data_IF_549427553380
#
_entry.id   IF_549427553380
#
_cell.length_a   1.000
_cell.length_b   1.000
_cell.length_c   1.000
_cell.angle_alpha   90.00
_cell.angle_beta   90.00
_cell.angle_gamma   90.00
#
_symmetry.space_group_name_H-M   'P 1'
#
loop_
_entity.id
_entity.type
_entity.pdbx_description
1 polymer ?
#
# COMPACT_ATOMS: atom_id res chain seq x y z
N UNK A 1 5.20 19.08 -32.80
CA UNK A 1 4.12 17.67 -32.83
C UNK A 1 3.56 18.06 -31.19
N UNK A 2 2.44 17.89 -31.21
CA UNK A 2 1.12 17.39 -30.27
C UNK A 2 1.79 16.17 -29.67
N UNK A 3 2.30 15.97 -28.37
CA UNK A 3 2.01 14.70 -27.90
C UNK A 3 0.80 14.88 -27.64
N UNK A 4 -0.23 13.68 -27.45
CA UNK A 4 -1.10 13.62 -26.56
C UNK A 4 -1.24 13.19 -25.55
N UNK A 5 -1.52 13.57 -24.06
CA UNK A 5 -1.67 13.33 -23.02
C UNK A 5 -2.87 12.30 -22.86
N UNK A 6 -2.35 10.96 -22.82
CA UNK A 6 -3.35 9.89 -23.29
C UNK A 6 -4.00 10.08 -21.23
N UNK A 7 -4.95 10.63 -21.51
CA UNK A 7 -5.85 10.40 -20.18
C UNK A 7 -6.59 9.10 -19.75
N UNK A 8 -5.67 8.12 -19.02
CA UNK A 8 -6.19 6.71 -18.76
C UNK A 8 -7.27 6.84 -18.08
N UNK A 9 -8.22 6.37 -18.07
CA UNK A 9 -9.37 6.31 -17.27
C UNK A 9 -9.43 6.12 -16.16
N UNK A 10 -9.84 6.97 -15.00
CA UNK A 10 -9.17 6.50 -13.86
C UNK A 10 -10.28 5.74 -13.22
N UNK A 11 -9.95 4.07 -12.33
CA UNK A 11 -10.47 3.68 -11.86
C UNK A 11 -11.83 3.43 -11.32
N UNK A 12 -12.64 3.10 -12.21
CA UNK A 12 -14.06 2.73 -11.92
C UNK A 12 -14.47 2.56 -10.39
N UNK A 13 -13.93 2.08 -9.79
CA UNK A 13 -14.06 1.82 -8.46
C UNK A 13 -13.49 1.95 -7.65
N UNK A 14 -13.68 2.16 -5.90
CA UNK A 14 -12.84 2.44 -4.83
C UNK A 14 -11.65 1.72 -4.57
N UNK A 15 -10.22 2.82 -4.45
CA UNK A 15 -9.05 2.22 -4.62
C UNK A 15 -9.14 1.76 -2.73
N UNK A 16 -8.66 0.74 -2.94
CA UNK A 16 -7.92 0.43 -1.35
C UNK A 16 -7.11 1.27 -0.59
N UNK A 17 -7.07 1.08 0.49
CA UNK A 17 -6.11 2.45 1.20
C UNK A 17 -4.52 2.03 0.89
N UNK A 18 -4.73 0.47 0.98
CA UNK A 18 -3.29 -0.12 0.72
C UNK A 18 -2.58 0.49 -0.53
N UNK A 19 -3.51 0.40 -1.39
CA UNK A 19 -2.89 1.29 -3.03
C UNK A 19 -2.36 2.25 -3.17
N UNK A 20 -2.88 3.23 -1.97
CA UNK A 20 -2.09 4.77 -2.05
C UNK A 20 -1.01 4.76 -1.09
N UNK A 21 0.57 4.26 -1.64
CA UNK A 21 1.21 3.41 -1.10
C UNK A 21 1.20 5.38 -0.59
N UNK A 22 2.02 6.12 -1.32
CA UNK A 22 2.58 7.07 -1.38
C UNK A 22 2.07 8.39 0.19
N UNK A 23 0.63 8.12 0.38
CA UNK A 23 0.08 8.83 1.46
C UNK A 23 0.25 7.63 2.78
N UNK A 24 0.24 6.53 2.00
CA UNK A 24 1.27 5.17 3.51
C UNK A 24 1.81 5.13 4.05
N UNK A 25 3.13 5.44 3.19
CA UNK A 25 4.52 5.47 3.48
C UNK A 25 4.50 6.66 4.57
N UNK A 26 4.15 8.23 3.98
CA UNK A 26 4.16 9.21 4.63
C UNK A 26 3.43 9.54 5.73
N UNK A 27 2.40 8.67 6.27
CA UNK A 27 1.48 8.39 7.78
C UNK A 27 2.89 7.34 8.61
N UNK A 28 3.30 6.65 8.20
CA UNK A 28 4.49 5.63 8.86
C UNK A 28 5.60 6.01 9.04
N UNK A 29 5.90 7.37 8.40
CA UNK A 29 7.85 7.48 8.34
C UNK A 29 8.22 7.30 9.37
N UNK A 30 9.39 6.91 9.95
CA UNK A 30 9.77 7.38 11.19
C UNK A 30 8.93 6.41 12.77
N UNK A 31 8.02 5.85 12.23
CA UNK A 31 6.99 5.41 13.34
C UNK A 31 7.29 3.77 13.09
N UNK A 32 7.09 2.96 14.75
CA UNK A 32 7.30 1.71 15.11
C UNK A 32 5.61 1.17 14.55
N UNK A 33 5.67 0.54 13.75
CA UNK A 33 4.27 0.20 13.26
C UNK A 33 3.82 -1.46 13.71
N UNK A 34 2.84 -1.44 14.58
CA UNK A 34 2.09 -2.98 14.64
C UNK A 34 1.14 -3.29 13.20
N UNK A 35 1.40 -4.30 12.88
CA UNK A 35 0.21 -4.31 11.82
C UNK A 35 -1.08 -5.84 11.69
N UNK A 36 -1.76 -5.40 11.38
CA UNK A 36 -3.37 -6.46 11.17
C UNK A 36 -3.39 -7.08 10.38
N UNK A 37 -3.40 -7.93 10.16
CA UNK A 37 -3.52 -8.41 8.48
C UNK A 37 -4.41 -10.12 8.62
N UNK A 38 -5.01 -10.10 7.62
CA UNK A 38 -5.42 -11.61 6.91
C UNK A 38 -5.27 -12.20 5.94
N UNK A 39 -5.89 -13.10 5.29
CA UNK A 39 -5.08 -13.64 3.77
C UNK A 39 -5.51 -12.80 2.45
N UNK A 40 -6.53 -11.61 2.90
CA UNK A 40 -6.76 -10.81 1.62
C UNK A 40 -5.69 -9.15 1.80
N UNK A 41 -4.93 -9.25 3.07
CA UNK A 41 -3.73 -7.97 2.99
C UNK A 41 -3.18 -7.86 1.86
N UNK A 42 -3.19 -7.47 1.00
CA UNK A 42 -2.51 -7.23 -0.60
C UNK A 42 -2.43 -5.92 -0.96
N UNK A 43 -1.68 -5.44 -2.05
CA UNK A 43 -1.42 -4.08 -3.18
C UNK A 43 -1.11 -4.83 -3.81
N UNK A 44 -2.34 -5.11 -4.48
CA UNK A 44 -2.01 -5.41 -6.06
C UNK A 44 -1.85 -7.16 -5.94
N UNK A 45 -0.57 -7.33 -6.37
CA UNK A 45 -0.16 -9.10 -6.35
C UNK A 45 1.24 -9.14 -5.11
N UNK A 46 1.10 -8.12 -4.70
CA UNK A 46 2.01 -8.57 -3.19
C UNK A 46 1.23 -8.44 -1.92
N UNK A 47 2.12 -9.03 -0.87
CA UNK A 47 1.59 -8.73 0.38
C UNK A 47 1.63 -7.69 1.20
N UNK A 48 1.16 -7.14 2.03
CA UNK A 48 0.61 -5.84 2.13
C UNK A 48 2.16 -5.53 3.15
N UNK A 49 2.82 -6.49 3.82
CA UNK A 49 4.20 -6.88 4.93
C UNK A 49 4.74 -6.29 4.13
N UNK A 50 5.30 -7.29 3.36
CA UNK A 50 6.64 -7.78 2.06
C UNK A 50 6.69 -6.18 1.62
N UNK A 51 5.17 -5.54 0.44
CA UNK A 51 5.72 -4.24 0.69
C UNK A 51 6.02 -3.01 1.37
N UNK A 52 5.92 -3.12 2.85
CA UNK A 52 6.18 -2.55 3.56
C UNK A 52 7.34 -2.35 3.99
N UNK A 53 7.94 -3.59 4.42
CA UNK A 53 9.25 -3.75 4.63
C UNK A 53 10.15 -3.21 3.86
N UNK A 54 9.83 -3.67 2.47
CA UNK A 54 10.95 -3.64 0.97
C UNK A 54 11.22 -1.66 1.15
N UNK A 55 9.84 -0.75 1.45
CA UNK A 55 9.94 0.28 1.73
C UNK A 55 10.37 1.10 2.62
N UNK A 56 11.02 0.12 3.65
CA UNK A 56 11.77 0.82 4.59
C UNK A 56 11.19 0.80 6.08
N UNK A 57 9.68 0.59 6.00
CA UNK A 57 8.88 0.44 7.42
C UNK A 57 9.14 -0.53 8.29
N UNK A 58 9.70 0.28 9.46
CA UNK A 58 9.49 -0.81 10.99
C UNK A 58 8.51 -0.96 11.53
N UNK A 59 7.99 -2.29 10.96
CA UNK A 59 7.15 -3.42 11.19
C UNK A 59 7.49 -4.00 12.28
N UNK A 60 7.03 -3.58 13.43
CA UNK A 60 7.76 -3.76 15.06
C UNK A 60 6.87 -5.24 15.96
N UNK A 61 5.39 -5.59 15.11
CA UNK A 61 4.55 -6.34 15.51
C UNK A 61 3.46 -6.95 14.09
N UNK A 62 3.27 -8.21 14.26
CA UNK A 62 2.35 -8.66 13.26
C UNK A 62 1.00 -9.42 14.04
N UNK A 63 0.09 -9.07 13.86
CA UNK A 63 -1.30 -9.72 14.25
C UNK A 63 -1.91 -10.37 13.12
N UNK A 64 -1.91 -11.78 13.04
CA UNK A 64 -2.70 -12.14 11.72
C UNK A 64 -4.35 -12.53 12.63
N UNK A 65 -5.25 -12.03 11.90
CA UNK A 65 -6.65 -12.36 11.98
C UNK A 65 -6.96 -13.67 10.91
N UNK A 66 -7.62 -14.72 11.89
CA UNK A 66 -8.19 -16.01 11.04
C UNK A 66 -9.80 -15.59 10.75
#
# INVERSE_FOLDING_TARGET
MLTACAHLPAPTGPVPGAERTELVLQKLEGKRVGLVVNQSSRVGRHHLIDMLQDEGVNVVRLFAVE
#
